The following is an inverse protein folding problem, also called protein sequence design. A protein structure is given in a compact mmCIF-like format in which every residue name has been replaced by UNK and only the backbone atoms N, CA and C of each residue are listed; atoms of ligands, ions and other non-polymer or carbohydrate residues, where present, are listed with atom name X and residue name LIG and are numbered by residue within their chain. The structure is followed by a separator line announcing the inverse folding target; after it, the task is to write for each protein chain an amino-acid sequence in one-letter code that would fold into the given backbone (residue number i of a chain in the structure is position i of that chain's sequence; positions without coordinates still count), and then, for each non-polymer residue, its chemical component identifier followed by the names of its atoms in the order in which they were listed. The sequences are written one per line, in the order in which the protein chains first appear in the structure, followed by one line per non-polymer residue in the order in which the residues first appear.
data_IF_308113595148
#
_entry.id   IF_308113595148
#
_cell.length_a   1.000
_cell.length_b   1.000
_cell.length_c   1.000
_cell.angle_alpha   90.00
_cell.angle_beta   90.00
_cell.angle_gamma   90.00
#
_symmetry.space_group_name_H-M   'P 1'
#
loop_
_entity.id
_entity.type
_entity.pdbx_description
1 polymer ?
#
# COMPACT_ATOMS: atom_id res chain seq x y z
N UNK A 1 -18.72 -23.12 5.48
CA UNK A 1 -18.00 -21.97 5.94
C UNK A 1 -17.80 -20.97 5.55
N UNK A 2 -17.83 -19.71 6.07
CA UNK A 2 -16.78 -18.46 5.50
C UNK A 2 -15.45 -18.89 5.77
N UNK A 3 -14.98 -18.95 4.53
CA UNK A 3 -13.87 -18.50 4.68
C UNK A 3 -12.90 -17.40 5.24
N UNK A 4 -11.97 -17.64 6.26
CA UNK A 4 -11.19 -16.36 7.63
C UNK A 4 -11.01 -15.47 6.60
N UNK A 5 -12.09 -14.40 6.55
CA UNK A 5 -11.37 -12.67 6.35
C UNK A 5 -9.94 -13.08 6.23
N UNK A 6 -8.96 -13.11 5.49
CA UNK A 6 -7.77 -12.72 6.26
C UNK A 6 -7.76 -11.57 6.03
N UNK A 7 -7.38 -10.43 7.40
CA UNK A 7 -7.01 -9.11 7.28
C UNK A 7 -5.34 -8.90 7.55
N UNK A 8 -5.19 -8.33 6.84
CA UNK A 8 -2.82 -8.03 6.71
C UNK A 8 -3.00 -6.47 6.95
N UNK A 9 -2.70 -6.63 8.37
CA UNK A 9 -2.04 -5.30 9.02
C UNK A 9 -1.50 -4.57 8.36
N UNK A 10 -1.26 -3.18 8.14
CA UNK A 10 -0.68 -2.11 7.16
C UNK A 10 -0.43 -0.98 8.15
N UNK A 11 -0.23 -1.22 9.12
CA UNK A 11 -0.19 -0.02 10.11
C UNK A 11 1.26 0.96 10.07
N UNK A 12 2.05 0.20 9.98
CA UNK A 12 3.62 0.64 9.79
C UNK A 12 4.12 1.55 8.30
N UNK A 13 2.90 0.73 7.59
CA UNK A 13 3.15 1.38 6.42
C UNK A 13 2.29 2.80 5.93
N UNK A 14 1.60 2.80 6.37
CA UNK A 14 0.39 3.81 6.66
C UNK A 14 1.03 4.85 7.34
N UNK A 15 1.51 4.16 8.36
CA UNK A 15 2.14 5.65 9.28
C UNK A 15 3.10 6.44 8.62
N UNK A 16 4.28 5.13 7.77
CA UNK A 16 5.13 5.90 7.13
C UNK A 16 4.47 6.66 5.95
N UNK A 17 3.42 5.86 5.06
CA UNK A 17 2.96 7.05 4.15
C UNK A 17 2.44 8.23 4.61
N UNK A 18 1.94 8.16 5.59
CA UNK A 18 0.76 9.50 5.59
C UNK A 18 1.93 10.83 6.57
N UNK A 19 2.95 10.31 7.40
CA UNK A 19 4.07 10.91 7.86
C UNK A 19 4.69 11.85 6.42
N UNK A 20 4.80 10.79 4.99
CA UNK A 20 5.25 11.32 3.66
C UNK A 20 4.60 12.02 3.45
N UNK A 21 2.79 11.76 3.70
CA UNK A 21 2.02 12.76 2.95
C UNK A 21 1.54 14.11 4.03
N UNK A 22 1.94 14.16 4.81
CA UNK A 22 1.60 15.52 6.12
C UNK A 22 2.93 16.20 5.85
N UNK A 23 2.17 17.70 6.21
CA UNK A 23 3.02 19.12 6.11
C UNK A 23 4.67 19.23 6.43
N UNK A 24 4.90 17.96 7.29
CA UNK A 24 6.32 17.88 7.70
C UNK A 24 7.14 17.62 6.29
N UNK A 25 6.71 17.07 5.43
CA UNK A 25 7.31 16.98 4.01
C UNK A 25 7.60 18.33 2.85
N UNK A 26 6.23 19.03 3.31
CA UNK A 26 6.11 20.68 2.29
C UNK A 26 7.13 21.13 2.70
N UNK A 27 7.13 21.27 4.10
CA UNK A 27 7.35 22.51 4.99
C UNK A 27 9.07 22.32 5.32
N UNK A 28 9.90 21.23 5.04
CA UNK A 28 11.21 20.62 5.86
C UNK A 28 11.67 19.77 4.72
N UNK A 29 12.29 20.36 3.72
CA UNK A 29 13.22 20.13 2.69
C UNK A 29 14.47 18.63 3.00
N UNK A 30 14.31 18.42 4.67
CA UNK A 30 14.41 17.12 5.56
C UNK A 30 14.03 16.37 5.80
N UNK A 31 14.14 14.77 5.80
CA UNK A 31 13.25 13.76 6.01
C UNK A 31 13.26 12.33 5.63
N UNK A 32 13.30 12.11 4.60
CA UNK A 32 13.14 11.07 3.38
C UNK A 32 14.32 10.44 2.87
N UNK A 33 14.89 9.50 2.79
CA UNK A 33 15.98 9.30 1.72
C UNK A 33 15.24 9.15 0.60
N UNK A 34 15.90 9.77 -0.67
CA UNK A 34 15.65 9.65 -1.83
C UNK A 34 15.39 8.28 -2.29
N UNK A 35 16.37 7.35 -1.96
CA UNK A 35 16.04 5.84 -2.07
C UNK A 35 15.39 5.56 -1.94
N UNK A 36 14.41 5.94 -0.33
CA UNK A 36 13.23 5.03 -0.15
C UNK A 36 12.19 5.55 -1.08
N UNK A 37 12.48 6.88 -1.17
CA UNK A 37 10.68 7.27 -2.02
C UNK A 37 10.62 6.40 -3.60
N UNK A 38 12.11 6.15 -4.42
CA UNK A 38 12.10 5.80 -5.55
C UNK A 38 11.57 4.66 -5.60
N UNK A 39 12.16 3.67 -4.51
CA UNK A 39 11.80 2.05 -4.46
C UNK A 39 10.69 2.02 -3.98
N UNK A 40 9.38 3.12 -2.80
CA UNK A 40 8.70 2.96 -3.24
C UNK A 40 7.75 3.09 -4.30
N UNK A 41 8.11 4.07 -5.09
CA UNK A 41 7.32 4.63 -6.49
C UNK A 41 7.69 3.06 -7.46
N UNK A 42 8.77 2.72 -7.10
CA UNK A 42 8.94 1.29 -8.24
C UNK A 42 8.30 0.12 -7.94
N UNK A 43 8.13 -0.27 -6.71
CA UNK A 43 7.40 -1.27 -6.01
C UNK A 43 5.73 -0.79 -6.67
N UNK A 44 5.20 0.26 -6.24
CA UNK A 44 4.01 0.87 -7.07
C UNK A 44 3.58 0.52 -8.08
N UNK A 45 4.60 0.93 -9.08
CA UNK A 45 4.26 0.63 -10.29
C UNK A 45 4.53 -0.90 -10.77
N UNK A 46 5.81 -1.88 -9.96
CA UNK A 46 5.82 -2.96 -10.34
C UNK A 46 3.92 -4.01 -9.79
N UNK A 47 3.31 -3.53 -9.06
CA UNK A 47 2.54 -3.65 -8.02
C UNK A 47 1.10 -3.41 -9.20
N UNK A 48 1.18 -2.21 -9.80
CA UNK A 48 0.32 -1.95 -10.39
C UNK A 48 0.12 -2.79 -11.74
N UNK A 49 1.39 -3.30 -12.09
CA UNK A 49 1.48 -4.08 -13.22
C UNK A 49 1.33 -5.69 -13.31
N UNK A 50 0.64 -5.80 -11.98
CA UNK A 50 0.77 -7.35 -11.77
C UNK A 50 -0.97 -8.13 -11.96
N UNK A 51 -0.36 -9.33 -12.68
CA UNK A 51 -1.53 -9.56 -13.19
C UNK A 51 -2.60 -10.78 -11.52
N UNK A 52 -3.72 -9.65 -11.31
CA UNK A 52 -4.34 -10.41 -10.75
C UNK A 52 -5.54 -10.94 -10.69
N UNK A 53 -5.70 -12.47 -11.90
CA UNK A 53 -6.61 -12.95 -12.36
C UNK A 53 -7.70 -12.25 -13.69
N UNK A 54 -6.83 -11.47 -14.67
CA UNK A 54 -7.33 -11.03 -15.77
C UNK A 54 -7.76 -9.43 -15.81
N UNK A 55 -6.86 -9.06 -15.12
CA UNK A 55 -6.93 -7.07 -15.04
C UNK A 55 -7.02 -7.51 -16.53
N UNK A 56 -7.84 -6.14 -16.91
CA UNK A 56 -7.35 -5.83 -18.94
C UNK A 56 -6.38 -4.67 -18.59
N UNK A 57 -6.16 -4.03 -17.63
CA UNK A 57 -5.96 -2.25 -17.83
C UNK A 57 -4.81 -2.79 -15.86
N UNK A 58 -3.55 -2.09 -16.15
CA UNK A 58 -2.82 -2.13 -14.67
C UNK A 58 -3.78 -1.36 -13.85
N UNK A 59 -3.51 -1.26 -12.60
CA UNK A 59 -4.07 -0.62 -11.33
C UNK A 59 -3.89 0.77 -11.09
N UNK A 60 -4.22 1.30 -10.98
CA UNK A 60 -3.59 3.43 -10.48
C UNK A 60 -2.64 3.08 -9.80
N UNK A 61 -1.40 3.90 -9.60
CA UNK A 61 -0.52 3.51 -8.82
C UNK A 61 -0.92 4.95 -7.56
N UNK A 62 -1.62 5.65 -7.86
CA UNK A 62 -2.43 6.83 -7.20
C UNK A 62 -3.58 6.02 -5.94
N UNK A 63 -4.51 5.45 -7.08
CA UNK A 63 -5.38 5.12 -6.08
C UNK A 63 -4.55 3.97 -4.93
N UNK A 64 -3.90 2.86 -5.51
CA UNK A 64 -2.84 2.09 -4.55
C UNK A 64 -2.07 2.76 -3.40
N UNK A 65 -1.81 4.03 -3.78
CA UNK A 65 -1.07 4.97 -2.63
C UNK A 65 -2.01 5.51 -1.60
N UNK A 66 -2.75 6.32 -2.27
CA UNK A 66 -4.14 6.62 -1.02
C UNK A 66 -4.83 5.35 -0.48
N UNK A 67 -4.64 3.99 -0.80
CA UNK A 67 -5.50 3.27 -0.10
C UNK A 67 -4.63 2.67 1.09
N UNK A 68 -2.96 2.44 0.85
CA UNK A 68 -1.98 2.18 1.24
C UNK A 68 -2.05 3.19 2.62
N UNK A 69 -2.06 4.78 2.32
CA UNK A 69 -2.14 5.56 3.32
C UNK A 69 -3.05 5.86 4.47
N UNK A 70 -4.46 5.27 3.77
CA UNK A 70 -5.72 5.31 4.58
C UNK A 70 -6.08 4.44 5.11
N UNK A 71 -5.83 3.44 4.83
CA UNK A 71 -5.93 1.90 5.33
C UNK A 71 -4.93 1.53 6.70
N UNK A 72 -4.84 1.14 7.90
CA UNK A 72 -4.55 0.52 8.69
C UNK A 72 -4.70 -1.33 8.52
N UNK A 73 -5.48 -1.49 8.08
CA UNK A 73 -6.01 -2.93 7.56
C UNK A 73 -6.27 -3.17 6.52
N UNK A 74 -5.83 -4.18 6.13
CA UNK A 74 -6.21 -4.67 4.74
C UNK A 74 -7.17 -5.70 4.36
N UNK A 75 -8.45 -5.89 3.94
CA UNK A 75 -9.17 -7.09 3.58
C UNK A 75 -9.63 -6.52 2.85
N UNK A 76 -10.56 -7.63 2.37
CA UNK A 76 -11.71 -7.19 0.66
C UNK A 76 -12.99 -6.28 0.99
N UNK A 77 -13.23 -6.55 2.45
CA UNK A 77 -14.26 -6.26 2.94
C UNK A 77 -13.91 -4.08 2.74
N UNK A 78 -12.91 -4.43 3.67
CA UNK A 78 -12.22 -2.44 4.39
C UNK A 78 -12.09 -1.54 2.82
N UNK A 79 -11.36 -2.38 1.40
CA UNK A 79 -10.99 -1.96 0.46
C UNK A 79 -12.50 -1.83 -0.67
N UNK A 80 -13.14 -2.35 -0.27
CA UNK A 80 -14.51 -2.42 -0.57
C UNK A 80 -15.54 -1.73 -0.07
N UNK A 81 -15.54 -1.44 1.09
CA UNK A 81 -16.31 -0.01 1.66
C UNK A 81 -15.83 1.55 1.25
N UNK A 82 -14.01 1.46 1.47
CA UNK A 82 -12.84 2.48 1.25
C UNK A 82 -13.25 2.85 -0.83
N UNK A 83 -13.60 2.18 -1.52
CA UNK A 83 -13.66 2.03 -2.97
C UNK A 83 -15.15 2.07 -4.00
N UNK A 84 -16.30 1.62 -2.92
CA UNK A 84 -17.81 1.64 -3.22
C UNK A 84 -17.43 -0.05 -4.80
N UNK A 85 -16.15 -0.18 -4.92
CA UNK A 85 -16.32 -0.99 -6.07
C UNK A 85 -17.26 -2.68 -5.89
N UNK A 86 -17.00 -3.33 -6.84
CA UNK A 86 -17.50 -4.76 -6.78
C UNK A 86 -16.48 -5.85 -6.21
N UNK A 87 -17.07 -7.03 -5.44
CA UNK A 87 -16.13 -7.72 -4.78
C UNK A 87 -15.05 -8.37 -5.06
N UNK A 88 -15.28 -8.45 -6.85
CA UNK A 88 -14.44 -8.85 -7.25
C UNK A 88 -13.07 -7.67 -7.34
N UNK A 89 -13.64 -6.50 -8.04
CA UNK A 89 -12.32 -5.58 -7.81
C UNK A 89 -11.44 -5.54 -6.78
N UNK A 90 -12.43 -5.45 -5.41
CA UNK A 90 -11.80 -5.09 -4.43
C UNK A 90 -10.86 -5.96 -4.05
N UNK A 91 -11.30 -7.41 -4.06
CA UNK A 91 -10.09 -8.70 -3.94
C UNK A 91 -8.77 -8.42 -4.48
N UNK A 92 -8.79 -7.75 -5.77
CA UNK A 92 -7.66 -7.86 -6.72
C UNK A 92 -6.81 -6.53 -6.34
N UNK A 93 -7.68 -5.25 -5.90
CA UNK A 93 -7.32 -4.41 -4.90
C UNK A 93 -6.75 -4.77 -3.76
N UNK A 94 -7.24 -6.13 -2.90
CA UNK A 94 -6.69 -5.92 -1.65
C UNK A 94 -5.31 -7.01 -1.72
N UNK A 95 -5.19 -7.55 -2.88
CA UNK A 95 -4.37 -8.42 -2.86
C UNK A 95 -3.00 -7.52 -3.54
N UNK A 96 -3.35 -6.84 -4.48
CA UNK A 96 -2.34 -5.58 -4.12
C UNK A 96 -1.51 -5.03 -3.37
N UNK A 97 -2.54 -4.40 -2.78
CA UNK A 97 -2.41 -3.68 -1.57
C UNK A 97 -1.25 -4.72 -0.37
N UNK A 98 -1.45 -5.47 -0.60
CA UNK A 98 -0.99 -7.06 0.60
C UNK A 98 0.13 -6.82 -0.10
N UNK A 99 0.55 -7.00 -1.37
CA UNK A 99 1.85 -7.62 -1.63
C UNK A 99 2.83 -6.15 -1.81
N UNK A 100 2.04 -4.49 -2.38
CA UNK A 100 2.82 -3.44 -1.71
C UNK A 100 3.44 -2.90 -0.33
N UNK A 101 2.36 -3.75 0.56
CA UNK A 101 2.87 -3.05 2.10
C UNK A 101 3.84 -3.98 2.46
N UNK A 102 3.88 -5.43 2.02
CA UNK A 102 4.98 -6.31 2.38
C UNK A 102 5.98 -5.88 2.15
N UNK A 103 6.03 -5.19 0.56
CA UNK A 103 7.54 -5.01 -0.34
C UNK A 103 7.75 -3.85 0.15
N UNK A 104 7.01 -2.73 0.26
CA UNK A 104 7.85 -1.49 1.32
C UNK A 104 8.25 -1.73 2.71
N UNK A 105 7.51 -2.48 3.70
CA UNK A 105 8.01 -2.70 4.31
C UNK A 105 9.51 -3.51 4.94
N UNK A 106 9.45 -4.35 3.70
CA UNK A 106 10.89 -5.16 3.86
C UNK A 106 11.54 -4.09 3.20
N UNK A 107 11.13 -3.03 2.38
CA UNK A 107 12.41 -2.04 2.06
C UNK A 107 12.78 -1.02 3.17
N UNK A 108 11.47 -0.55 4.31
CA UNK A 108 11.85 0.13 5.38
C UNK A 108 12.76 -0.48 6.15
N UNK A 109 12.77 -1.71 6.33
CA UNK A 109 13.89 -2.89 7.19
C UNK A 109 14.91 -2.85 6.66
N UNK A 110 15.34 -2.98 5.54
CA UNK A 110 16.54 -3.30 4.58
C UNK A 110 17.47 -1.63 4.64
N UNK A 111 16.49 -0.57 4.78
CA UNK A 111 16.99 0.80 4.58
C UNK A 111 17.18 1.42 6.43
N UNK A 112 17.31 0.74 7.17
CA UNK A 112 17.10 1.08 8.96
C UNK A 112 16.08 1.53 9.51
N UNK A 113 14.55 1.90 8.78
CA UNK A 113 14.33 2.25 9.60
C UNK A 113 13.74 1.93 10.37
N UNK A 114 12.81 2.71 11.67
CA UNK A 114 12.37 1.50 13.00
C UNK A 114 11.14 1.42 12.44
N UNK A 115 10.55 0.03 12.09
CA UNK A 115 9.10 -0.57 11.57
C UNK A 115 9.02 -1.51 13.19
N UNK A 116 8.05 -1.41 13.62
CA UNK A 116 8.02 -2.56 14.87
C UNK A 116 7.50 -3.91 14.49
N UNK A 117 7.55 -4.86 14.64
CA UNK A 117 7.43 -5.99 14.04
C UNK A 117 6.34 -6.71 15.08
#
# INVERSE_FOLDING_TARGET
MARPTIQFNNEDVQTYLTAYLTLNHFMNESGVPRVITAAVDDILEGVSRLDYGGNTRPLSKSKLYTLLSALPIVSTATVQAATGQSSRHSRNLSQALRVASTAILNTLVKHGEPCSL
#
